data_IF_856756266748
#
_entry.id   IF_856756266748
#
_cell.length_a   1.000
_cell.length_b   1.000
_cell.length_c   1.000
_cell.angle_alpha   90.00
_cell.angle_beta   90.00
_cell.angle_gamma   90.00
#
_symmetry.space_group_name_H-M   'P 1'
#
loop_
_entity.id
_entity.type
_entity.pdbx_description
1 polymer ?
#
# COMPACT_ATOMS: atom_id res chain seq x y z
N UNK A 1 -14.03 9.90 -0.42
CA UNK A 1 -13.73 11.56 -0.14
C UNK A 1 -12.33 11.88 0.01
N UNK A 2 -11.15 11.22 0.38
CA UNK A 2 -9.95 11.55 -0.04
C UNK A 2 -9.67 11.81 -1.18
N UNK A 3 -9.70 10.51 -1.96
CA UNK A 3 -9.73 10.37 -3.56
C UNK A 3 -9.93 12.07 -3.96
N UNK A 4 -11.31 12.28 -3.93
CA UNK A 4 -12.19 13.39 -4.59
C UNK A 4 -11.50 14.62 -4.23
N UNK A 5 -11.82 14.29 -3.06
CA UNK A 5 -10.54 16.13 -2.30
C UNK A 5 -9.26 16.39 -3.04
N UNK A 6 -8.03 15.65 -3.32
CA UNK A 6 -7.30 15.76 -4.16
C UNK A 6 -7.07 15.60 -5.44
N UNK A 7 -7.99 15.43 -6.03
CA UNK A 7 -8.58 15.12 -7.59
C UNK A 7 -7.58 14.38 -7.78
N UNK A 8 -7.44 12.80 -6.81
CA UNK A 8 -6.95 11.38 -7.17
C UNK A 8 -7.62 10.86 -8.04
N UNK A 9 -6.72 10.16 -9.07
CA UNK A 9 -7.48 8.76 -9.78
C UNK A 9 -7.03 7.85 -9.28
N UNK A 10 -7.68 6.21 -9.16
CA UNK A 10 -7.30 5.27 -8.92
C UNK A 10 -6.98 4.28 -10.50
N UNK A 11 -6.28 4.28 -10.95
CA UNK A 11 -6.12 2.85 -12.05
C UNK A 11 -5.43 1.59 -11.75
N UNK A 12 -6.77 0.57 -11.80
CA UNK A 12 -5.92 -0.72 -11.65
C UNK A 12 -5.83 -1.33 -13.12
N UNK A 13 -4.66 -1.96 -13.10
CA UNK A 13 -4.27 -3.07 -14.12
C UNK A 13 -3.76 -4.17 -13.65
N UNK A 14 -4.66 -4.95 -14.04
CA UNK A 14 -4.29 -6.41 -14.34
C UNK A 14 -4.81 -7.29 -15.46
N UNK A 15 -3.78 -8.07 -15.86
CA UNK A 15 -3.63 -9.01 -16.89
C UNK A 15 -4.70 -10.13 -17.46
N UNK A 16 -5.58 -10.33 -15.93
CA UNK A 16 -6.37 -11.36 -16.37
C UNK A 16 -6.83 -11.67 -14.61
N UNK A 17 -7.81 -11.96 -14.22
CA UNK A 17 -8.12 -12.61 -13.04
C UNK A 17 -7.87 -13.56 -12.39
N UNK A 18 -7.03 -13.28 -11.58
CA UNK A 18 -6.65 -14.19 -10.45
C UNK A 18 -7.42 -14.40 -9.29
N UNK A 19 -7.24 -15.49 -9.26
CA UNK A 19 -8.22 -16.39 -7.78
C UNK A 19 -6.93 -16.50 -7.16
N UNK A 20 -7.18 -15.79 -5.42
CA UNK A 20 -6.36 -16.43 -4.48
C UNK A 20 -7.16 -16.66 -3.32
N UNK A 21 -6.37 -17.87 -2.56
CA UNK A 21 -7.04 -18.73 -1.46
C UNK A 21 -6.65 -17.98 -0.15
N UNK A 22 -7.83 -16.59 0.26
CA UNK A 22 -7.28 -16.00 1.45
C UNK A 22 -8.60 -16.02 2.20
N UNK A 23 -8.32 -14.91 3.22
CA UNK A 23 -9.35 -14.74 4.45
C UNK A 23 -9.89 -13.33 3.97
N UNK A 24 -10.84 -13.16 2.96
CA UNK A 24 -11.42 -12.17 1.64
C UNK A 24 -11.47 -11.07 3.04
N UNK A 25 -12.27 -10.58 4.14
CA UNK A 25 -12.05 -9.77 4.94
C UNK A 25 -10.66 -9.01 5.24
N UNK A 26 -9.90 -9.74 6.28
CA UNK A 26 -8.79 -9.29 6.15
C UNK A 26 -7.97 -9.10 5.18
N UNK A 27 -8.13 -9.73 3.60
CA UNK A 27 -6.86 -8.93 2.72
C UNK A 27 -7.89 -7.99 2.03
N UNK A 28 -9.17 -7.61 2.45
CA UNK A 28 -9.85 -6.31 2.17
C UNK A 28 -8.97 -5.15 3.03
N UNK A 29 -8.79 -5.88 4.25
CA UNK A 29 -8.58 -4.38 5.08
C UNK A 29 -6.88 -4.27 4.64
N UNK A 30 -6.08 -4.87 4.26
CA UNK A 30 -4.77 -4.61 3.82
C UNK A 30 -4.80 -3.57 2.70
N UNK A 31 -5.63 -3.99 1.70
CA UNK A 31 -6.32 -3.20 0.57
C UNK A 31 -6.45 -1.73 0.57
N UNK A 32 -7.67 -1.74 2.03
CA UNK A 32 -8.06 -0.87 2.34
C UNK A 32 -7.12 0.55 3.15
N UNK A 33 -6.30 -0.24 3.68
CA UNK A 33 -5.35 0.66 4.72
C UNK A 33 -3.98 0.79 3.57
N UNK A 34 -3.36 0.32 2.57
CA UNK A 34 -2.52 0.68 1.62
C UNK A 34 -3.17 1.77 0.05
N UNK A 35 -4.36 1.57 0.25
CA UNK A 35 -5.15 2.62 -1.06
C UNK A 35 -5.16 3.48 0.05
N UNK A 36 -5.70 3.78 1.13
CA UNK A 36 -5.59 4.80 2.26
C UNK A 36 -4.14 5.66 2.46
N UNK A 37 -3.57 5.35 2.74
CA UNK A 37 -1.96 5.52 2.67
C UNK A 37 -1.27 5.74 1.60
N UNK A 38 -2.02 5.64 0.67
CA UNK A 38 -1.10 6.04 -0.90
C UNK A 38 -2.59 7.42 -0.89
N UNK A 39 -3.25 7.55 -0.87
CA UNK A 39 -4.11 8.92 -0.82
C UNK A 39 -3.65 9.63 0.14
N UNK A 40 -3.73 9.67 1.33
CA UNK A 40 -3.04 10.49 2.65
C UNK A 40 -1.56 10.96 2.22
N UNK A 41 -0.38 10.31 1.25
CA UNK A 41 1.01 10.80 0.95
C UNK A 41 0.91 11.22 -0.78
N UNK A 42 -0.04 11.02 -1.18
CA UNK A 42 0.07 11.32 -2.90
C UNK A 42 -0.54 13.10 -2.68
N UNK A 43 0.39 13.93 -3.99
CA UNK A 43 0.15 15.09 -4.17
C UNK A 43 -1.06 14.78 -4.97
N UNK A 44 -1.68 16.05 -5.05
CA UNK A 44 -2.72 16.25 -5.50
C UNK A 44 -3.18 16.23 -7.35
N UNK A 45 -3.81 16.16 -7.69
CA UNK A 45 -4.05 15.56 -9.24
C UNK A 45 -2.93 14.98 -9.80
N UNK A 46 -2.88 13.87 -9.20
CA UNK A 46 -2.24 12.88 -9.42
C UNK A 46 -2.42 11.32 -9.64
N UNK A 47 -2.13 10.39 -9.94
CA UNK A 47 -3.23 9.13 -10.46
C UNK A 47 -2.05 8.04 -9.44
N UNK A 48 -3.21 7.30 -8.50
CA UNK A 48 -2.99 5.97 -7.69
C UNK A 48 -3.07 4.90 -8.96
N UNK A 49 -1.92 4.04 -8.99
CA UNK A 49 -1.58 3.07 -9.87
C UNK A 49 -1.69 1.68 -9.42
N UNK A 50 -2.69 0.76 -8.91
CA UNK A 50 -3.01 -0.76 -8.35
C UNK A 50 -2.46 -1.47 -10.08
N UNK A 51 -1.08 -2.79 -9.58
CA UNK A 51 -0.94 -3.76 -10.75
C UNK A 51 -1.19 -4.85 -9.97
N UNK A 52 -1.53 -5.85 -10.50
CA UNK A 52 -1.32 -7.23 -10.29
C UNK A 52 -0.91 -8.12 -11.26
N UNK A 53 0.28 -8.72 -11.02
CA UNK A 53 0.72 -9.78 -11.65
C UNK A 53 0.60 -11.15 -11.29
N UNK A 54 0.71 -11.99 -11.93
CA UNK A 54 1.05 -13.71 -11.53
C UNK A 54 2.39 -14.25 -11.83
N UNK A 55 3.55 -14.44 -11.24
CA UNK A 55 4.63 -15.24 -11.43
C UNK A 55 4.82 -16.36 -10.67
N UNK A 56 5.06 -17.92 -11.06
CA UNK A 56 5.18 -18.98 -10.43
C UNK A 56 4.79 -19.19 -8.78
N UNK A 57 3.67 -19.21 -9.16
CA UNK A 57 2.40 -19.50 -8.01
C UNK A 57 2.78 -18.68 -7.07
N UNK A 58 3.70 -17.49 -7.50
CA UNK A 58 3.18 -15.81 -6.44
C UNK A 58 2.16 -14.95 -7.37
N UNK A 59 1.11 -14.00 -6.34
CA UNK A 59 0.25 -13.13 -6.96
C UNK A 59 1.76 -11.68 -5.98
N UNK A 60 1.96 -11.03 -7.07
CA UNK A 60 2.50 -9.42 -6.88
C UNK A 60 1.51 -8.30 -6.99
N UNK A 61 0.93 -7.34 -6.06
CA UNK A 61 -0.03 -6.27 -6.19
C UNK A 61 0.82 -5.21 -5.87
N UNK A 62 1.27 -4.44 -6.79
CA UNK A 62 2.27 -3.11 -6.40
C UNK A 62 0.77 -2.03 -6.41
N UNK A 63 1.08 -1.19 -5.33
CA UNK A 63 0.39 -0.17 -5.14
C UNK A 63 1.43 0.95 -5.21
N UNK A 64 1.43 1.98 -6.42
CA UNK A 64 1.91 2.93 -6.42
C UNK A 64 1.49 4.23 -6.59
N UNK A 65 1.91 5.26 -5.64
CA UNK A 65 1.28 7.01 -6.12
C UNK A 65 2.70 7.57 -6.25
N UNK A 66 2.40 8.89 -6.94
CA UNK A 66 3.23 9.91 -6.75
C UNK A 66 3.27 10.63 -5.36
N UNK A 67 4.27 10.53 -4.65
CA UNK A 67 4.09 11.57 -2.92
C UNK A 67 6.18 11.91 -3.25
N UNK A 68 5.88 12.93 -1.67
CA UNK A 68 7.05 12.91 -0.97
C UNK A 68 8.19 11.51 -1.08
N UNK A 69 9.23 11.63 -1.10
CA UNK A 69 10.32 10.36 -1.20
C UNK A 69 10.11 9.74 0.22
N UNK A 70 10.17 8.79 0.78
CA UNK A 70 10.43 7.99 1.73
C UNK A 70 12.16 7.98 2.23
N UNK A 71 12.66 8.46 2.83
CA UNK A 71 14.03 8.40 3.06
C UNK A 71 14.66 6.86 3.31
N UNK A 72 15.57 6.13 2.27
CA UNK A 72 15.99 5.10 2.61
C UNK A 72 15.67 3.68 3.79
N UNK A 73 16.56 4.47 5.04
CA UNK A 73 17.03 3.98 6.10
C UNK A 73 15.28 4.25 6.69
N UNK A 74 14.16 4.64 6.39
CA UNK A 74 12.98 4.65 6.94
C UNK A 74 11.89 3.65 6.27
N UNK A 75 12.71 2.98 5.34
CA UNK A 75 11.51 1.76 4.67
C UNK A 75 10.62 0.94 4.83
N UNK A 76 11.86 0.28 6.21
CA UNK A 76 11.12 -0.94 6.73
C UNK A 76 10.58 -0.33 7.83
N UNK A 77 11.03 0.89 8.62
CA UNK A 77 10.38 1.51 9.75
C UNK A 77 8.93 2.11 9.74
N UNK A 78 8.62 2.73 8.04
CA UNK A 78 7.10 2.93 8.40
C UNK A 78 6.02 1.14 8.91
N UNK A 79 6.70 0.15 8.38
CA UNK A 79 5.78 -0.51 9.16
C UNK A 79 5.72 -1.29 10.66
N UNK A 80 6.30 -0.78 11.53
CA UNK A 80 6.10 -0.34 13.01
C UNK A 80 4.80 0.49 13.09
N UNK A 81 4.88 -0.44 14.64
CA UNK A 81 3.45 -0.13 14.80
C UNK A 81 3.72 1.57 15.39
N UNK A 82 2.87 2.85 15.55
CA UNK A 82 2.36 3.54 15.57
C UNK A 82 4.03 4.51 14.93
N UNK A 83 4.56 4.09 14.40
CA UNK A 83 5.51 4.73 13.18
C UNK A 83 4.79 5.82 12.40
N UNK A 84 5.61 6.95 12.14
CA UNK A 84 4.87 7.81 11.24
C UNK A 84 5.95 8.81 10.71
N UNK A 85 6.24 8.77 9.42
CA UNK A 85 7.14 9.93 8.61
C UNK A 85 6.63 11.29 9.01
N UNK A 86 5.73 11.83 8.65
CA UNK A 86 4.85 12.89 8.65
C UNK A 86 3.93 13.14 10.48
N UNK A 87 4.76 13.15 11.54
CA UNK A 87 3.62 13.07 12.14
C UNK A 87 2.35 14.15 12.62
N UNK A 88 2.83 15.02 12.19
CA UNK A 88 2.01 16.10 12.30
C UNK A 88 0.77 15.84 10.70
N UNK A 89 1.26 15.88 9.80
CA UNK A 89 0.61 15.33 8.65
C UNK A 89 -0.81 13.67 8.76
N UNK A 90 0.36 13.02 9.53
CA UNK A 90 -0.67 11.34 9.88
C UNK A 90 -2.00 11.96 10.81
N UNK A 91 -1.49 12.96 12.22
CA UNK A 91 -2.35 13.31 13.09
C UNK A 91 -3.59 13.89 12.35
N UNK A 92 -3.84 14.95 11.24
CA UNK A 92 -4.33 15.95 10.76
C UNK A 92 -5.16 14.89 9.79
N UNK A 93 -5.29 13.95 9.27
CA UNK A 93 -5.25 13.06 8.51
C UNK A 93 -6.15 11.80 8.99
N UNK A 94 -6.10 12.12 10.57
CA UNK A 94 -6.47 10.34 11.45
C UNK A 94 -6.11 9.55 11.23
N UNK A 95 -4.40 9.29 10.75
CA UNK A 95 -4.01 8.22 10.99
C UNK A 95 -3.04 8.17 12.27
N UNK A 96 -3.33 6.72 12.85
CA UNK A 96 -2.93 6.00 14.60
C UNK A 96 -1.41 5.70 14.23
N UNK A 97 -0.70 5.39 13.06
CA UNK A 97 0.35 4.72 12.81
C UNK A 97 0.30 2.87 13.01
N UNK A 98 -0.59 2.74 12.90
CA UNK A 98 -1.16 1.35 12.65
C UNK A 98 -1.28 0.45 11.39
N UNK A 99 -2.16 1.58 10.46
CA UNK A 99 -2.31 0.86 9.11
C UNK A 99 -1.23 0.00 8.84
N UNK A 100 -0.13 0.30 8.38
CA UNK A 100 0.89 -0.59 7.62
C UNK A 100 1.57 -1.58 8.47
N UNK A 101 1.42 -1.21 9.91
CA UNK A 101 1.67 -2.74 10.56
C UNK A 101 0.70 -3.71 10.78
N UNK A 102 -0.86 -3.44 10.67
CA UNK A 102 -1.77 -4.27 10.53
C UNK A 102 -1.73 -4.82 8.83
N UNK A 103 -1.39 -4.26 7.79
CA UNK A 103 -1.29 -4.41 6.59
C UNK A 103 -0.33 -5.97 6.27
N UNK A 104 1.07 -5.22 7.23
CA UNK A 104 2.09 -6.38 6.94
C UNK A 104 1.97 -7.82 7.89
N UNK A 105 1.45 -7.11 9.04
CA UNK A 105 0.89 -8.64 9.60
C UNK A 105 0.05 -9.56 9.43
N UNK A 106 -1.12 -8.98 8.32
CA UNK A 106 -2.22 -9.97 7.84
C UNK A 106 -1.37 -10.40 6.45
N UNK A 107 -0.52 -9.86 5.64
CA UNK A 107 0.31 -10.14 4.60
C UNK A 107 0.86 -11.21 5.44
N UNK A 108 2.00 -11.28 6.15
CA UNK A 108 2.61 -12.24 7.20
C UNK A 108 1.65 -13.37 7.38
N UNK A 109 0.62 -13.33 8.03
CA UNK A 109 -0.65 -14.08 8.16
C UNK A 109 -0.89 -15.00 7.19
N UNK A 110 -0.57 -14.51 5.96
CA UNK A 110 -1.28 -15.58 4.33
C UNK A 110 0.39 -16.22 4.18
N UNK A 111 1.54 -16.05 4.89
CA UNK A 111 2.78 -16.30 4.33
C UNK A 111 3.22 -15.33 3.22
N UNK A 112 3.02 -13.97 3.25
CA UNK A 112 3.49 -13.41 1.92
C UNK A 112 4.63 -12.39 2.66
N UNK A 113 4.70 -11.49 1.88
CA UNK A 113 5.41 -10.24 2.11
C UNK A 113 5.01 -9.07 1.48
N UNK A 114 5.78 -7.61 2.03
CA UNK A 114 5.08 -6.83 1.93
C UNK A 114 6.32 -5.71 1.94
N UNK A 115 6.79 -4.53 1.17
CA UNK A 115 7.76 -4.03 1.16
C UNK A 115 7.37 -2.78 0.69
N UNK A 116 8.49 -1.87 0.83
CA UNK A 116 8.36 -0.16 0.37
C UNK A 116 9.27 -0.01 -0.55
N UNK A 117 8.95 0.81 -1.85
CA UNK A 117 10.97 1.37 -2.20
C UNK A 117 9.96 2.47 -2.65
N UNK A 118 10.81 3.95 -2.50
CA UNK A 118 10.73 4.87 -2.60
C UNK A 118 11.73 5.51 -3.86
N UNK A 119 11.63 6.55 -4.93
CA UNK A 119 12.18 6.76 -5.67
C UNK A 119 11.94 8.21 -6.77
N UNK A 120 12.32 9.14 -7.12
CA UNK A 120 12.07 9.95 -7.82
C UNK A 120 10.52 10.29 -7.65
N UNK A 121 10.09 10.24 -6.28
CA UNK A 121 9.06 10.76 -5.74
C UNK A 121 8.06 9.89 -6.53
N UNK A 122 8.01 8.55 -6.18
CA UNK A 122 7.10 7.51 -6.79
C UNK A 122 7.42 6.32 -5.86
N UNK A 123 6.54 6.08 -4.65
CA UNK A 123 6.34 5.35 -3.54
C UNK A 123 5.57 4.27 -4.06
N UNK A 124 6.39 2.64 -3.79
CA UNK A 124 5.53 1.48 -4.37
C UNK A 124 5.36 0.98 -2.95
N UNK A 125 4.38 0.35 -2.51
CA UNK A 125 4.12 -0.59 -1.61
C UNK A 125 4.16 -2.33 -2.76
N UNK A 126 4.66 -2.95 -2.04
CA UNK A 126 4.36 -4.19 -3.09
C UNK A 126 4.08 -5.69 -2.20
N UNK A 127 3.27 -6.20 -2.82
CA UNK A 127 2.70 -7.38 -1.69
C UNK A 127 3.00 -8.67 -2.55
N UNK A 128 3.31 -9.57 -1.95
CA UNK A 128 3.66 -10.81 -2.50
C UNK A 128 2.75 -12.13 -1.81
N UNK A 129 2.08 -12.50 -2.69
CA UNK A 129 1.25 -13.66 -1.72
C UNK A 129 1.40 -14.62 -2.41
N UNK A 130 1.39 -16.13 -1.97
CA UNK A 130 1.46 -17.37 -2.73
C UNK A 130 0.37 -17.61 -2.90
N UNK A 131 0.16 -18.30 -4.27
CA UNK A 131 -1.61 -19.16 -4.65
C UNK A 131 -2.31 -20.15 -3.70
N UNK A 132 -1.14 -20.73 -2.80
CA UNK A 132 -1.71 -22.15 -2.03
C UNK A 132 -0.98 -22.44 -1.09
#
# INVERSE_FOLDING_TARGET
PMLKEKNLQCVLHSAKDIMLHCDANKMQRVFDNLLRNAAIYSYSDTEITITTELRANKVTIVFENCGANIPEEKLEQIFEQFYRVDTARSMANGGAGLGLAIAKHIVELHKGTIAAKSKDECVKFIVELPLS
#
